data_IF_496930304237
#
_entry.id   IF_496930304237
#
_cell.length_a   1.000
_cell.length_b   1.000
_cell.length_c   1.000
_cell.angle_alpha   90.00
_cell.angle_beta   90.00
_cell.angle_gamma   90.00
#
_symmetry.space_group_name_H-M   'P 1'
#
loop_
_entity.id
_entity.type
_entity.pdbx_description
1 polymer ?
#
# COMPACT_ATOMS: atom_id res chain seq x y z
N UNK A 1 14.32 8.34 -9.66
CA UNK A 1 12.96 7.98 -10.28
C UNK A 1 12.41 8.58 -8.36
N UNK A 2 11.22 8.88 -9.24
CA UNK A 2 10.34 9.33 -7.18
C UNK A 2 9.75 8.34 -6.77
N UNK A 3 8.90 8.18 -5.84
CA UNK A 3 8.43 7.60 -4.96
C UNK A 3 7.55 7.49 -5.49
N UNK A 4 6.55 6.51 -5.37
CA UNK A 4 5.15 5.31 -6.38
C UNK A 4 4.80 4.27 -6.03
N UNK A 5 3.58 4.25 -5.84
CA UNK A 5 2.78 3.05 -5.23
C UNK A 5 1.33 3.02 -6.31
N UNK A 6 1.36 1.45 -6.13
CA UNK A 6 -0.01 1.19 -6.71
C UNK A 6 -0.60 0.25 -6.30
N UNK A 7 -2.39 0.25 -6.59
CA UNK A 7 -2.93 -0.68 -5.58
C UNK A 7 -3.32 -2.33 -6.90
N UNK A 8 -3.06 -2.95 -6.16
CA UNK A 8 -3.06 -4.62 -6.98
C UNK A 8 -4.11 -5.06 -6.40
N UNK A 9 -5.03 -4.90 -5.58
CA UNK A 9 -6.20 -5.45 -4.99
C UNK A 9 -7.21 -4.63 -4.16
N UNK A 10 -8.80 -4.66 -4.13
CA UNK A 10 -9.38 -5.03 -5.44
C UNK A 10 -9.07 -3.95 -7.24
N UNK A 11 -9.50 -5.13 -7.86
CA UNK A 11 -9.39 -4.43 -9.06
C UNK A 11 -10.18 -3.54 -9.68
N UNK A 12 -10.15 -2.32 -10.50
CA UNK A 12 -11.20 -1.60 -10.81
C UNK A 12 -12.65 -2.18 -11.41
N UNK A 13 -13.50 -1.47 -10.71
CA UNK A 13 -14.68 -2.22 -11.34
C UNK A 13 -15.24 -3.51 -10.21
N UNK A 14 -14.77 -4.42 -9.45
CA UNK A 14 -14.43 -5.45 -9.03
C UNK A 14 -16.14 -4.92 -7.68
N UNK A 15 -16.74 -5.63 -7.92
CA UNK A 15 -17.69 -6.26 -6.71
C UNK A 15 -17.28 -6.94 -5.63
N UNK A 16 -17.02 -6.38 -4.45
CA UNK A 16 -16.47 -6.71 -3.24
C UNK A 16 -17.75 -7.29 -2.17
N UNK A 17 -17.96 -8.14 -1.37
CA UNK A 17 -18.84 -8.57 -0.82
C UNK A 17 -18.43 -7.86 0.82
N UNK A 18 -19.89 -7.17 1.11
CA UNK A 18 -19.84 -6.71 2.82
C UNK A 18 -18.87 -7.14 3.45
N UNK A 19 -18.07 -6.32 4.81
CA UNK A 19 -17.60 -6.62 5.58
C UNK A 19 -15.71 -6.22 5.45
N UNK A 20 -14.77 -7.78 5.96
CA UNK A 20 -14.16 -7.11 6.03
C UNK A 20 -13.08 -7.48 4.59
N UNK A 21 -12.49 -6.15 3.60
CA UNK A 21 -11.91 -5.94 2.50
C UNK A 21 -10.38 -5.97 2.82
N UNK A 22 -9.46 -6.99 2.28
CA UNK A 22 -8.20 -6.92 2.46
C UNK A 22 -7.72 -5.72 1.05
N UNK A 23 -7.16 -4.81 1.12
CA UNK A 23 -6.63 -3.75 0.20
C UNK A 23 -5.33 -4.44 -0.40
N UNK A 24 -5.00 -4.68 -0.72
CA UNK A 24 -3.50 -4.74 -1.17
C UNK A 24 -2.46 -3.92 -2.47
N UNK A 25 -1.27 -3.55 -2.45
CA UNK A 25 -0.38 -3.54 -3.31
C UNK A 25 1.27 -3.31 -3.07
N UNK A 26 1.65 -2.69 -3.97
CA UNK A 26 3.28 -1.82 -4.15
C UNK A 26 3.24 -1.16 -3.75
N UNK A 27 4.79 -0.64 -3.68
CA UNK A 27 5.45 1.03 -2.98
C UNK A 27 6.56 1.14 -3.17
N UNK A 28 7.87 1.82 -4.00
CA UNK A 28 8.94 2.02 -3.75
C UNK A 28 9.33 3.58 -4.10
N UNK A 29 10.80 4.03 -4.00
CA UNK A 29 11.16 5.07 -4.32
C UNK A 29 12.95 4.46 -4.65
N UNK A 30 13.22 5.52 -5.63
CA UNK A 30 14.57 5.80 -6.06
C UNK A 30 15.35 5.59 -5.04
N UNK A 31 16.89 5.25 -5.65
CA UNK A 31 17.65 5.86 -4.92
C UNK A 31 18.12 5.30 -3.28
N UNK A 32 17.44 4.13 -3.54
CA UNK A 32 17.78 3.11 -2.07
C UNK A 32 16.76 3.94 -1.05
N UNK A 33 15.96 4.89 -1.37
CA UNK A 33 14.96 5.25 0.10
C UNK A 33 13.65 4.40 0.15
N UNK A 34 13.91 4.35 1.54
CA UNK A 34 13.01 3.28 2.04
C UNK A 34 11.75 3.83 1.96
N UNK A 35 10.28 2.69 1.71
CA UNK A 35 9.08 3.70 1.94
C UNK A 35 8.62 3.58 3.46
N UNK A 36 8.63 4.25 4.35
CA UNK A 36 8.46 4.08 5.70
C UNK A 36 6.90 4.35 5.99
N UNK A 37 5.82 4.97 4.96
CA UNK A 37 4.19 4.97 5.34
C UNK A 37 3.68 4.56 3.99
N UNK A 38 2.61 3.68 3.55
CA UNK A 38 1.81 3.98 2.88
C UNK A 38 0.13 4.11 3.57
N UNK A 39 -0.27 5.16 2.90
CA UNK A 39 -1.35 5.80 3.54
C UNK A 39 -2.80 5.02 2.50
N UNK A 40 -3.54 4.69 2.72
CA UNK A 40 -5.11 4.14 1.88
C UNK A 40 -6.27 4.80 2.43
N UNK A 41 -7.16 5.04 1.48
CA UNK A 41 -8.56 5.68 1.54
C UNK A 41 -9.36 5.03 0.27
N UNK A 42 -10.49 4.67 1.79
CA UNK A 42 -11.91 4.01 0.84
C UNK A 42 -12.48 5.40 0.49
N UNK A 43 -12.64 6.43 0.59
CA UNK A 43 -13.58 7.48 0.48
C UNK A 43 -12.82 8.64 -0.64
N UNK A 44 -12.30 8.14 -1.29
CA UNK A 44 -11.79 9.25 -2.20
C UNK A 44 -11.00 10.33 -1.50
N UNK A 45 -10.02 9.56 -0.51
CA UNK A 45 -8.55 10.50 -0.24
C UNK A 45 -9.18 11.44 1.15
N UNK A 46 -10.48 11.21 1.30
CA UNK A 46 -10.49 12.54 2.60
C UNK A 46 -10.71 12.02 3.89
N UNK A 47 -10.47 10.09 4.28
CA UNK A 47 -9.63 9.89 5.29
C UNK A 47 -8.98 9.08 4.99
N UNK A 48 -8.01 8.36 5.85
CA UNK A 48 -6.43 7.65 5.31
C UNK A 48 -6.32 6.65 6.40
N UNK A 49 -6.32 5.48 6.09
CA UNK A 49 -5.46 4.71 7.37
C UNK A 49 -4.07 4.26 6.80
N UNK A 50 -3.65 4.01 7.53
CA UNK A 50 -1.68 3.37 7.30
C UNK A 50 -1.91 1.62 7.23
N UNK A 51 -1.31 1.30 6.00
CA UNK A 51 -1.30 0.11 5.27
C UNK A 51 -0.02 -0.62 6.14
N UNK A 52 -0.19 -2.14 6.47
CA UNK A 52 0.96 -2.85 7.01
C UNK A 52 1.92 -2.46 6.06
N UNK A 53 3.25 -2.60 6.00
CA UNK A 53 4.15 -3.05 5.06
C UNK A 53 4.48 -3.95 5.70
N UNK A 54 4.74 -4.97 4.26
CA UNK A 54 5.27 -6.51 4.68
C UNK A 54 7.16 -6.41 3.92
N UNK A 55 7.50 -7.49 4.01
CA UNK A 55 9.37 -7.84 3.73
C UNK A 55 10.12 -7.31 4.88
N UNK A 56 10.95 -7.81 4.51
CA UNK A 56 12.48 -7.46 5.88
C UNK A 56 12.93 -5.76 5.62
N UNK A 57 13.30 -5.22 6.54
CA UNK A 57 13.60 -3.58 6.77
C UNK A 57 15.43 -3.81 6.01
N UNK A 58 15.35 -3.03 5.36
CA UNK A 58 16.59 -2.64 4.23
C UNK A 58 17.39 -2.04 5.02
N UNK A 59 18.92 -2.28 4.50
CA UNK A 59 20.06 -1.45 5.18
C UNK A 59 19.54 0.02 4.59
N UNK A 60 19.88 0.75 5.56
CA UNK A 60 19.60 2.71 5.16
C UNK A 60 20.32 2.60 4.08
N UNK A 61 19.51 3.16 2.82
CA UNK A 61 20.03 3.63 1.35
C UNK A 61 20.00 2.82 0.60
N UNK A 62 19.74 1.55 0.79
CA UNK A 62 19.95 0.33 0.15
C UNK A 62 18.32 -0.27 0.23
N UNK A 63 17.25 0.49 0.08
CA UNK A 63 16.39 0.00 -0.25
C UNK A 63 15.53 -0.59 -2.12
N UNK A 64 16.59 -1.23 -2.68
CA UNK A 64 16.56 -1.40 -3.63
C UNK A 64 15.09 -1.87 -4.12
N UNK A 65 14.61 -2.41 -3.17
CA UNK A 65 13.14 -3.64 -3.83
C UNK A 65 12.38 -2.86 -3.34
N UNK A 66 11.02 -2.94 -4.01
CA UNK A 66 9.89 -2.95 -3.35
C UNK A 66 9.16 -3.01 -1.89
N UNK A 67 8.10 -2.17 -1.77
CA UNK A 67 7.64 -2.81 -0.41
C UNK A 67 6.55 -2.95 -0.60
N UNK A 68 5.69 -4.76 -0.31
CA UNK A 68 4.67 -4.78 -0.61
C UNK A 68 3.49 -4.43 0.34
N UNK A 69 2.70 -4.12 0.49
CA UNK A 69 1.68 -3.57 1.66
C UNK A 69 0.18 -3.85 1.49
N UNK A 70 -0.54 -4.05 2.91
CA UNK A 70 -1.81 -4.30 2.47
C UNK A 70 -2.65 -3.64 3.54
N UNK A 71 -4.06 -3.34 3.82
CA UNK A 71 -4.90 -2.94 4.88
C UNK A 71 -6.32 -3.83 4.78
N UNK A 72 -6.51 -4.25 5.77
CA UNK A 72 -7.80 -4.72 6.32
C UNK A 72 -8.44 -3.80 6.39
N UNK A 73 -9.50 -3.37 5.98
CA UNK A 73 -10.48 -2.32 6.24
C UNK A 73 -12.41 -3.54 5.93
N UNK A 74 -13.19 -2.63 6.99
CA UNK A 74 -14.26 -2.90 6.67
C UNK A 74 -15.31 -1.93 5.24
N UNK A 75 -16.00 -2.87 4.68
CA UNK A 75 -16.80 -2.49 3.43
C UNK A 75 -18.34 -2.16 3.73
N UNK A 76 -18.97 -1.23 3.97
CA UNK A 76 -20.53 -2.04 4.09
C UNK A 76 -21.11 -1.77 2.48
#
# INVERSE_FOLDING_TARGET
LPVQSAITQPRPGAAVPPGELTVKGYAWSGGGREVVRVDVSLDGGRSWRVARLTGERPVPGRAWAWRLWELQAPVA
#
